data_IF_477761344255
#
_entry.id   IF_477761344255
#
_cell.length_a   1.000
_cell.length_b   1.000
_cell.length_c   1.000
_cell.angle_alpha   90.00
_cell.angle_beta   90.00
_cell.angle_gamma   90.00
#
_symmetry.space_group_name_H-M   'P 1'
#
loop_
_entity.id
_entity.type
_entity.pdbx_description
1 polymer ?
#
# COMPACT_ATOMS: atom_id res chain seq x y z
N UNK A 1 49.98 17.65 19.50
CA UNK A 1 50.18 18.06 18.17
C UNK A 1 49.42 17.99 17.09
N UNK A 2 48.93 18.68 16.48
CA UNK A 2 47.52 18.74 15.81
C UNK A 2 47.18 18.35 14.82
N UNK A 3 46.87 16.65 14.98
CA UNK A 3 46.18 15.96 13.66
C UNK A 3 45.02 16.91 12.77
N UNK A 4 45.60 18.48 12.29
CA UNK A 4 44.64 18.80 11.19
C UNK A 4 44.58 18.07 9.83
N UNK A 5 44.33 16.78 9.64
CA UNK A 5 43.37 16.09 8.76
C UNK A 5 42.82 17.43 7.54
N UNK A 6 43.57 17.76 6.77
CA UNK A 6 42.81 18.29 5.69
C UNK A 6 41.98 17.31 5.16
N UNK A 7 40.91 18.29 5.09
CA UNK A 7 39.58 17.25 4.60
C UNK A 7 39.98 17.79 3.20
N UNK A 8 40.33 17.37 1.83
CA UNK A 8 40.28 18.14 0.61
C UNK A 8 39.06 18.52 0.14
N UNK A 9 39.21 19.36 -0.14
CA UNK A 9 37.65 19.80 -0.60
C UNK A 9 37.13 19.52 -1.90
N UNK A 10 36.19 18.49 -1.76
CA UNK A 10 35.68 18.31 -3.35
C UNK A 10 35.01 19.08 -3.85
N UNK A 11 35.39 19.40 -4.69
CA UNK A 11 34.23 20.40 -5.68
C UNK A 11 32.98 19.49 -6.75
N UNK A 12 32.37 19.71 -6.50
CA UNK A 12 31.22 19.23 -7.65
C UNK A 12 30.50 19.93 -8.34
N UNK A 13 30.12 19.73 -9.27
CA UNK A 13 28.85 20.31 -10.29
C UNK A 13 27.47 19.86 -10.06
N UNK A 14 26.56 20.59 -9.82
CA UNK A 14 24.98 20.65 -9.58
C UNK A 14 24.24 19.75 -10.90
N UNK A 15 24.26 18.90 -10.77
CA UNK A 15 23.48 18.68 -11.80
C UNK A 15 22.29 19.17 -12.53
N UNK A 16 21.70 19.69 -11.82
CA UNK A 16 20.06 20.56 -12.05
C UNK A 16 20.75 22.44 -12.76
N UNK A 17 21.39 23.28 -11.65
CA UNK A 17 22.00 24.20 -11.92
C UNK A 17 23.38 24.56 -12.87
N UNK A 18 24.17 23.45 -12.96
CA UNK A 18 25.40 23.37 -13.07
C UNK A 18 26.49 24.14 -12.44
N UNK A 19 26.50 24.86 -11.19
CA UNK A 19 26.46 25.50 -10.77
C UNK A 19 27.76 24.68 -9.88
N UNK A 20 29.35 24.78 -9.52
CA UNK A 20 29.97 24.40 -8.37
C UNK A 20 30.00 24.12 -7.30
N UNK A 21 29.87 23.59 -6.17
CA UNK A 21 30.40 23.84 -5.01
C UNK A 21 30.81 22.68 -4.12
N UNK A 22 31.21 22.90 -2.66
CA UNK A 22 32.07 22.34 -1.85
C UNK A 22 31.48 20.99 -1.17
N UNK A 23 31.73 19.84 -1.33
CA UNK A 23 30.85 18.58 -1.22
C UNK A 23 31.94 18.26 0.34
N UNK A 24 31.14 17.81 0.97
CA UNK A 24 31.83 17.29 2.33
C UNK A 24 31.53 16.17 2.40
N UNK A 25 30.49 15.32 1.57
CA UNK A 25 30.42 13.77 1.70
C UNK A 25 29.93 13.26 0.28
N UNK A 26 30.06 12.25 -0.18
CA UNK A 26 30.02 11.54 -1.16
C UNK A 26 28.39 11.34 -1.53
N UNK A 27 27.75 11.99 -0.50
CA UNK A 27 26.08 11.49 -0.80
C UNK A 27 25.40 12.92 -1.49
N UNK A 28 26.05 14.14 -1.12
CA UNK A 28 25.81 15.34 -1.20
C UNK A 28 26.20 16.15 -3.18
N UNK A 29 24.67 15.40 -3.46
CA UNK A 29 24.95 15.62 -5.04
C UNK A 29 24.37 17.00 -6.27
N UNK A 30 23.90 17.99 -4.91
CA UNK A 30 23.04 19.47 -5.77
C UNK A 30 23.89 20.25 -4.09
N UNK A 31 23.92 21.80 -5.00
CA UNK A 31 24.22 22.65 -4.16
C UNK A 31 23.74 23.30 -3.25
N UNK A 32 22.26 22.82 -3.42
CA UNK A 32 21.43 22.98 -2.58
C UNK A 32 19.95 22.38 -2.66
N UNK A 33 19.29 22.59 -1.02
CA UNK A 33 17.84 22.33 -1.17
C UNK A 33 16.69 22.23 -2.41
N UNK A 34 16.76 23.64 -3.00
CA UNK A 34 16.30 24.09 -4.24
C UNK A 34 16.50 23.22 -4.98
N UNK A 35 17.60 22.99 -5.43
CA UNK A 35 18.03 22.18 -6.33
C UNK A 35 17.34 20.86 -6.11
N UNK A 36 17.85 20.30 -5.05
CA UNK A 36 17.34 18.85 -4.57
C UNK A 36 15.93 18.72 -4.90
N UNK A 37 15.34 19.49 -4.37
CA UNK A 37 13.80 19.57 -4.91
C UNK A 37 13.06 19.82 -6.12
N UNK A 38 13.74 20.57 -7.17
CA UNK A 38 13.71 20.25 -8.60
C UNK A 38 13.54 18.99 -8.97
N UNK A 39 15.04 18.20 -8.46
CA UNK A 39 15.21 16.85 -9.29
C UNK A 39 14.54 15.69 -8.57
N UNK A 40 13.80 15.94 -7.43
CA UNK A 40 12.80 15.08 -6.99
C UNK A 40 11.27 15.52 -7.67
N UNK A 41 10.91 16.67 -7.74
CA UNK A 41 9.74 17.20 -8.28
C UNK A 41 9.99 16.67 -9.76
N UNK A 42 10.80 16.96 -10.69
CA UNK A 42 10.91 15.69 -12.18
C UNK A 42 10.66 14.44 -12.23
N UNK A 43 11.01 13.70 -10.72
CA UNK A 43 10.63 12.23 -10.63
C UNK A 43 9.34 11.86 -10.23
N UNK A 44 8.68 12.91 -9.59
CA UNK A 44 7.06 12.68 -9.11
C UNK A 44 6.57 12.69 -10.33
N UNK A 45 6.36 13.74 -11.29
CA UNK A 45 6.03 13.88 -12.39
C UNK A 45 5.92 12.55 -13.48
N UNK A 46 7.22 11.97 -13.78
CA UNK A 46 7.33 10.62 -14.19
C UNK A 46 6.27 9.12 -13.40
N UNK A 47 6.00 9.43 -12.31
CA UNK A 47 5.54 8.75 -11.76
C UNK A 47 4.19 8.56 -11.58
N UNK A 48 3.46 9.84 -12.03
CA UNK A 48 1.76 10.32 -12.07
C UNK A 48 1.41 9.89 -13.28
N UNK A 49 2.19 9.91 -14.06
CA UNK A 49 2.01 9.55 -15.85
C UNK A 49 1.26 7.79 -15.41
N UNK A 50 0.76 7.28 -14.47
CA UNK A 50 -0.21 5.62 -14.81
C UNK A 50 -1.03 6.43 -15.72
N UNK A 51 -0.98 6.07 -16.92
CA UNK A 51 -1.73 6.15 -18.47
C UNK A 51 -2.96 5.36 -17.72
N UNK A 52 -3.50 5.84 -18.04
CA UNK A 52 -5.29 4.82 -17.46
C UNK A 52 -5.19 3.82 -18.84
N UNK A 53 -5.67 2.79 -19.18
CA UNK A 53 -5.44 1.59 -20.27
C UNK A 53 -6.64 1.11 -20.93
N UNK A 54 -6.88 1.52 -21.83
CA UNK A 54 -8.94 1.13 -21.98
C UNK A 54 -7.85 -0.75 -22.37
N UNK A 55 -8.92 -1.58 -21.74
CA UNK A 55 -8.69 -3.05 -22.11
C UNK A 55 -10.39 -3.49 -21.91
N UNK A 56 -10.51 -4.95 -22.78
CA UNK A 56 -11.72 -4.74 -22.47
C UNK A 56 -11.83 -5.71 -21.79
N UNK A 57 -13.56 -6.14 -21.04
CA UNK A 57 -13.90 -6.55 -20.07
C UNK A 57 -14.25 -8.45 -20.07
N UNK A 58 -13.89 -8.82 -19.03
CA UNK A 58 -13.30 -10.59 -19.20
C UNK A 58 -15.10 -11.31 -19.10
N UNK A 59 -15.90 -9.74 -18.53
CA UNK A 59 -17.29 -10.11 -18.06
C UNK A 59 -18.44 -10.65 -19.61
N UNK A 60 -18.38 -8.84 -19.71
CA UNK A 60 -19.41 -8.62 -21.07
C UNK A 60 -18.54 -8.38 -22.42
N UNK A 61 -17.42 -8.05 -22.66
CA UNK A 61 -16.36 -8.03 -23.64
C UNK A 61 -16.19 -6.62 -24.31
N UNK A 62 -16.87 -5.82 -23.45
CA UNK A 62 -16.72 -4.27 -23.99
C UNK A 62 -15.50 -3.43 -23.60
N UNK A 63 -15.24 -2.68 -24.06
CA UNK A 63 -13.54 -2.13 -24.08
C UNK A 63 -14.45 -1.12 -22.39
N UNK A 64 -13.66 -0.75 -21.73
CA UNK A 64 -13.53 -0.16 -20.94
C UNK A 64 -12.40 0.56 -20.35
N UNK A 65 -12.11 1.79 -20.07
CA UNK A 65 -10.93 2.71 -19.25
C UNK A 65 -10.64 2.01 -17.33
N UNK A 66 -9.42 1.90 -17.54
CA UNK A 66 -9.25 1.38 -15.98
C UNK A 66 -8.72 2.36 -15.48
N UNK A 67 -8.21 3.11 -14.53
CA UNK A 67 -8.19 4.40 -13.84
C UNK A 67 -6.53 4.08 -13.02
N UNK A 68 -5.71 5.14 -12.38
CA UNK A 68 -4.83 5.02 -11.71
C UNK A 68 -4.59 3.85 -10.81
N UNK A 69 -5.67 3.95 -9.86
CA UNK A 69 -5.47 3.30 -8.80
C UNK A 69 -6.04 2.11 -9.15
N UNK A 70 -6.68 1.30 -10.34
CA UNK A 70 -7.13 -0.01 -10.45
C UNK A 70 -6.77 -0.20 -11.66
N UNK A 71 -5.58 -0.74 -12.10
CA UNK A 71 -4.45 -0.79 -13.62
C UNK A 71 -4.46 -2.28 -13.58
N UNK A 72 -4.96 -3.24 -12.78
CA UNK A 72 -5.54 -4.40 -12.90
C UNK A 72 -7.07 -4.72 -12.98
N UNK A 73 -8.10 -3.91 -13.04
CA UNK A 73 -9.32 -4.29 -13.21
C UNK A 73 -9.64 -5.10 -13.97
N UNK A 74 -10.26 -6.17 -14.25
CA UNK A 74 -10.83 -7.08 -15.39
C UNK A 74 -12.02 -7.08 -15.54
N UNK A 75 -12.71 -6.19 -14.83
CA UNK A 75 -14.45 -5.82 -15.46
C UNK A 75 -14.86 -4.75 -15.47
N UNK A 76 -15.77 -4.56 -16.27
CA UNK A 76 -16.41 -2.87 -16.20
C UNK A 76 -16.75 -2.26 -15.43
N UNK A 77 -17.75 -3.45 -14.66
CA UNK A 77 -18.81 -3.31 -13.36
C UNK A 77 -18.84 -4.60 -12.44
N UNK A 78 -19.20 -3.96 -11.46
CA UNK A 78 -19.65 -5.05 -9.87
C UNK A 78 -20.38 -6.36 -10.79
N UNK A 79 -21.49 -5.60 -11.39
CA UNK A 79 -22.12 -7.01 -12.31
C UNK A 79 -21.81 -7.47 -13.02
N UNK A 80 -20.56 -7.51 -14.16
CA UNK A 80 -19.80 -8.13 -14.93
C UNK A 80 -18.61 -8.95 -14.05
N UNK A 81 -18.30 -8.64 -12.73
CA UNK A 81 -17.65 -9.44 -11.85
C UNK A 81 -18.84 -10.58 -11.18
N UNK A 82 -20.08 -10.28 -10.54
CA UNK A 82 -20.25 -11.21 -9.90
C UNK A 82 -21.04 -12.27 -11.01
N UNK A 83 -21.52 -11.68 -11.85
CA UNK A 83 -22.06 -12.47 -13.02
C UNK A 83 -20.83 -13.52 -13.47
N UNK A 84 -19.64 -13.53 -13.06
CA UNK A 84 -18.55 -14.37 -13.68
C UNK A 84 -18.34 -15.22 -12.11
N UNK A 85 -18.77 -14.59 -11.07
CA UNK A 85 -18.62 -15.71 -9.70
C UNK A 85 -19.60 -16.69 -9.70
N UNK A 86 -20.94 -15.98 -10.01
CA UNK A 86 -21.80 -16.67 -9.60
C UNK A 86 -22.00 -17.50 -10.64
N UNK A 87 -21.48 -17.72 -11.73
CA UNK A 87 -21.08 -19.08 -12.93
C UNK A 87 -20.34 -20.05 -12.20
N UNK A 88 -19.62 -19.92 -11.50
CA UNK A 88 -18.55 -20.86 -10.52
C UNK A 88 -18.72 -21.46 -9.57
N UNK A 89 -20.00 -21.02 -8.82
CA UNK A 89 -20.36 -21.83 -7.86
C UNK A 89 -21.19 -23.15 -8.47
N UNK A 90 -20.59 -24.13 -8.62
CA UNK A 90 -21.86 -25.47 -8.69
C UNK A 90 -22.70 -25.54 -7.80
N UNK A 91 -24.19 -25.04 -8.16
CA UNK A 91 -25.40 -24.91 -7.79
C UNK A 91 -25.34 -26.39 -6.77
N UNK A 92 -24.69 -27.24 -6.79
CA UNK A 92 -24.53 -28.21 -6.44
C UNK A 92 -23.73 -29.14 -5.28
N UNK A 93 -22.63 -27.69 -5.02
CA UNK A 93 -21.58 -27.67 -3.65
C UNK A 93 -22.62 -26.98 -2.75
N UNK A 94 -22.85 -27.59 -1.39
CA UNK A 94 -23.14 -27.30 -0.41
C UNK A 94 -22.44 -26.21 -0.01
N UNK A 95 -22.25 -25.11 0.55
CA UNK A 95 -21.02 -24.26 0.86
C UNK A 95 -21.21 -24.85 2.16
N UNK A 96 -19.72 -25.23 2.95
CA UNK A 96 -19.70 -25.74 4.47
C UNK A 96 -20.03 -24.91 5.39
N UNK A 97 -21.49 -25.07 6.38
CA UNK A 97 -22.08 -23.81 6.72
C UNK A 97 -20.80 -23.42 7.94
N UNK A 98 -20.68 -22.21 7.67
CA UNK A 98 -19.48 -21.47 8.31
C UNK A 98 -19.74 -21.36 9.47
N UNK A 99 -19.90 -22.55 10.67
CA UNK A 99 -20.24 -22.67 12.03
C UNK A 99 -18.59 -22.03 12.82
N UNK A 100 -18.57 -21.02 13.01
CA UNK A 100 -17.21 -20.75 14.40
C UNK A 100 -17.35 -21.36 15.51
N UNK A 101 -17.01 -22.52 15.38
CA UNK A 101 -17.43 -23.43 16.95
C UNK A 101 -16.90 -22.35 17.85
N UNK A 102 -17.58 -22.66 19.18
CA UNK A 102 -16.65 -21.62 20.32
C UNK A 102 -15.88 -22.32 20.77
N UNK A 103 -14.87 -20.91 20.97
CA UNK A 103 -13.77 -21.54 21.39
C UNK A 103 -13.56 -20.45 22.55
N UNK A 104 -12.14 -21.59 23.26
CA UNK A 104 -12.02 -21.08 24.83
C UNK A 104 -11.33 -19.69 24.67
N UNK A 105 -11.38 -18.25 25.11
CA UNK A 105 -11.18 -17.11 25.35
C UNK A 105 -10.81 -17.03 26.59
N UNK A 106 -9.62 -16.52 27.25
CA UNK A 106 -9.70 -15.40 28.75
C UNK A 106 -9.88 -14.38 28.75
N UNK A 107 -10.83 -13.61 29.70
CA UNK A 107 -11.18 -12.50 29.49
C UNK A 107 -9.98 -11.98 29.88
N UNK A 108 -9.27 -10.67 28.95
CA UNK A 108 -8.38 -9.50 28.97
C UNK A 108 -8.52 -8.95 30.31
N UNK A 109 -9.97 -8.44 31.54
CA UNK A 109 -10.43 -7.97 32.07
C UNK A 109 -9.85 -8.49 33.40
N UNK A 110 -10.81 -9.83 33.50
CA UNK A 110 -11.25 -10.74 35.17
C UNK A 110 -10.29 -11.85 34.81
N UNK A 111 -9.43 -11.90 33.90
CA UNK A 111 -8.90 -13.55 33.69
C UNK A 111 -10.21 -14.90 33.94
N UNK A 112 -11.11 -14.74 33.57
CA UNK A 112 -12.16 -16.28 33.80
C UNK A 112 -11.55 -16.86 32.13
N UNK A 113 -11.78 -17.47 32.20
CA UNK A 113 -12.30 -18.64 30.89
C UNK A 113 -13.66 -18.45 30.13
N UNK A 114 -13.89 -18.44 29.04
CA UNK A 114 -15.36 -18.21 29.04
C UNK A 114 -15.26 -18.84 27.16
N UNK A 115 -16.33 -19.91 26.53
CA UNK A 115 -16.90 -19.76 25.35
C UNK A 115 -17.03 -19.50 24.79
N UNK A 116 -17.10 -18.63 23.61
CA UNK A 116 -17.60 -17.76 22.31
C UNK A 116 -17.19 -18.19 21.14
N UNK A 117 -18.49 -18.28 20.06
CA UNK A 117 -18.09 -17.63 18.71
C UNK A 117 -17.95 -16.50 17.88
N UNK A 118 -17.74 -15.78 18.45
CA UNK A 118 -17.44 -13.91 18.01
C UNK A 118 -16.15 -13.82 18.67
N UNK A 119 -15.20 -13.39 17.74
CA UNK A 119 -13.95 -12.65 18.02
C UNK A 119 -14.12 -11.32 18.87
N UNK A 120 -14.31 -11.78 20.84
CA UNK A 120 -13.65 -10.49 21.14
C UNK A 120 -12.85 -11.30 22.83
N UNK A 121 -12.71 -10.41 23.53
CA UNK A 121 -11.17 -11.10 24.54
C UNK A 121 -12.36 -10.79 25.87
N UNK A 122 -13.59 -10.10 26.08
CA UNK A 122 -14.18 -9.70 27.02
C UNK A 122 -15.19 -10.56 27.81
N UNK A 123 -15.03 -11.23 28.63
CA UNK A 123 -16.29 -12.07 28.93
C UNK A 123 -17.85 -11.58 28.85
N UNK A 124 -18.98 -11.45 28.49
CA UNK A 124 -19.55 -10.99 28.73
C UNK A 124 -20.42 -10.31 29.95
N UNK A 125 -19.91 -10.39 30.78
CA UNK A 125 -20.15 -9.44 32.28
C UNK A 125 -19.42 -8.30 32.03
N UNK A 126 -18.32 -8.77 31.93
CA UNK A 126 -16.83 -7.21 31.44
C UNK A 126 -17.13 -6.68 30.26
N UNK A 127 -17.74 -7.10 29.45
CA UNK A 127 -18.21 -6.75 28.14
C UNK A 127 -19.47 -5.88 28.32
N UNK A 128 -20.47 -6.08 29.71
CA UNK A 128 -21.19 -4.88 29.91
C UNK A 128 -21.09 -3.80 30.86
N UNK A 129 -20.37 -3.93 31.35
CA UNK A 129 -19.80 -3.06 32.37
C UNK A 129 -18.80 -1.73 32.04
N UNK A 130 -18.94 -1.73 30.65
CA UNK A 130 -18.67 -0.63 29.96
C UNK A 130 -19.16 0.81 30.11
#
# INVERSE_FOLDING_TARGET
MTDELLKEDKIAVCPVCGSEFLVTSKHFIYCSLSCRKLAEGKKKGKRRSSKSKVKKCEGCGKLFQTDRYTPNQKYCSQDCYYSKIAKKKDPDIEQPERHSEPRRVVCTNCGEAFMTSRNTTLCPLCRELR
#
